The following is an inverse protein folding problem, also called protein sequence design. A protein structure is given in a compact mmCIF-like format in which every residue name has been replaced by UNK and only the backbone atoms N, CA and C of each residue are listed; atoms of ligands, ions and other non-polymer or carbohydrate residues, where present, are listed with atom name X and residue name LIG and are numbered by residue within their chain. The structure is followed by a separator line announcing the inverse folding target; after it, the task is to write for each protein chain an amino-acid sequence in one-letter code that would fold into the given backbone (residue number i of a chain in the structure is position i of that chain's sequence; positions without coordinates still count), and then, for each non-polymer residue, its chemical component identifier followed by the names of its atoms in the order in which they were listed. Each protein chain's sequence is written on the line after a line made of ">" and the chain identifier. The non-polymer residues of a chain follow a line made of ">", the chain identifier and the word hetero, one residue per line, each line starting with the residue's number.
data_IF_823042614141
#
_entry.id   IF_823042614141
#
_cell.length_a   1.000
_cell.length_b   1.000
_cell.length_c   1.000
_cell.angle_alpha   90.00
_cell.angle_beta   90.00
_cell.angle_gamma   90.00
#
_symmetry.space_group_name_H-M   'P 1'
#
loop_
_entity.id
_entity.type
_entity.pdbx_description
1 polymer ?
#
# COMPACT_ATOMS: atom_id res chain seq x y z
N UNK A 1 38.54 4.91 28.24
CA UNK A 1 36.98 4.88 28.56
C UNK A 1 36.36 4.36 27.00
N UNK A 2 36.21 3.48 26.55
CA UNK A 2 35.24 3.26 25.71
C UNK A 2 34.17 3.84 25.82
N UNK A 3 33.96 4.82 25.41
CA UNK A 3 32.22 5.45 25.10
C UNK A 3 31.78 4.22 24.08
N UNK A 4 30.30 4.76 24.64
CA UNK A 4 29.24 3.08 23.75
C UNK A 4 28.89 3.80 22.45
N UNK A 5 29.67 4.10 21.51
CA UNK A 5 29.65 5.22 19.88
C UNK A 5 27.70 5.08 19.65
N UNK A 6 27.46 3.36 20.06
CA UNK A 6 26.62 3.79 19.90
C UNK A 6 24.73 4.31 20.22
N UNK A 7 25.04 5.03 21.42
CA UNK A 7 24.69 5.80 22.26
C UNK A 7 24.53 7.25 22.76
N UNK A 8 23.78 8.01 22.25
CA UNK A 8 24.23 9.97 22.96
C UNK A 8 22.98 9.83 23.98
N UNK A 9 22.96 10.34 24.74
CA UNK A 9 22.13 11.32 25.86
C UNK A 9 22.27 12.61 25.47
N UNK A 10 21.20 13.41 25.23
CA UNK A 10 21.28 15.05 25.07
C UNK A 10 20.04 15.69 26.34
N UNK A 11 20.53 16.14 27.02
CA UNK A 11 20.07 17.27 27.97
C UNK A 11 18.97 17.94 27.39
N UNK A 12 17.75 17.83 28.08
CA UNK A 12 16.53 19.04 27.26
C UNK A 12 16.49 20.79 28.22
N UNK A 13 16.32 21.67 27.58
CA UNK A 13 15.95 22.81 28.62
C UNK A 13 14.69 22.34 29.31
N UNK A 14 14.65 22.88 30.56
CA UNK A 14 13.45 22.22 31.54
C UNK A 14 14.19 21.00 32.24
N UNK A 15 15.17 20.09 32.43
CA UNK A 15 15.65 18.59 32.66
C UNK A 15 14.98 17.58 32.13
N UNK A 16 15.56 16.91 32.25
CA UNK A 16 15.60 15.90 31.70
C UNK A 16 16.53 15.18 30.73
N UNK A 17 16.62 14.45 29.44
CA UNK A 17 17.70 13.60 28.65
C UNK A 17 16.92 13.05 27.18
N UNK A 18 16.93 12.91 26.21
CA UNK A 18 16.65 12.49 25.01
C UNK A 18 18.27 11.46 25.24
N UNK A 19 17.41 9.86 25.21
CA UNK A 19 18.65 9.27 24.35
C UNK A 19 18.49 8.71 23.45
N UNK A 20 19.43 8.68 22.28
CA UNK A 20 19.22 8.71 20.62
C UNK A 20 20.36 7.27 20.60
N UNK A 21 19.92 6.28 19.87
CA UNK A 21 20.90 4.97 19.56
C UNK A 21 21.30 5.18 18.33
N UNK A 22 22.68 5.24 17.73
CA UNK A 22 22.96 4.96 16.60
C UNK A 22 23.33 3.23 15.64
N UNK A 23 23.25 3.07 14.75
CA UNK A 23 23.92 1.93 13.83
C UNK A 23 24.56 2.26 12.82
N UNK A 24 25.53 1.82 12.34
CA UNK A 24 25.90 2.05 10.67
C UNK A 24 24.93 1.98 9.94
N UNK A 25 25.26 2.52 8.83
CA UNK A 25 24.39 3.00 7.43
C UNK A 25 24.11 1.19 7.15
N UNK A 26 25.19 -0.04 7.12
CA UNK A 26 24.74 -1.26 6.63
C UNK A 26 24.09 -1.61 7.49
N UNK A 27 23.19 -1.27 8.79
CA UNK A 27 22.78 -1.81 9.90
C UNK A 27 23.66 -2.60 10.73
N UNK A 28 24.99 -2.32 10.67
CA UNK A 28 26.25 -2.97 12.13
C UNK A 28 26.14 -2.13 12.80
N UNK A 29 27.21 -1.92 13.75
CA UNK A 29 27.81 -1.41 15.23
C UNK A 29 27.63 0.04 14.67
N UNK A 30 27.58 0.84 15.07
CA UNK A 30 27.86 2.68 14.80
C UNK A 30 29.46 2.79 15.46
N UNK A 31 30.07 3.64 14.00
CA UNK A 31 31.67 3.79 14.14
C UNK A 31 31.68 5.12 14.21
N UNK A 32 30.57 5.98 15.36
CA UNK A 32 30.94 7.18 14.88
C UNK A 32 31.30 7.95 14.33
N UNK A 33 30.64 7.61 12.95
CA UNK A 33 30.94 8.10 11.85
C UNK A 33 29.38 9.42 11.40
N UNK A 34 29.57 10.22 10.48
CA UNK A 34 28.99 10.77 10.28
C UNK A 34 27.30 9.83 8.91
N UNK A 35 27.99 8.77 8.56
CA UNK A 35 27.04 8.18 8.21
C UNK A 35 26.49 6.79 9.10
N UNK A 36 26.67 7.15 10.21
CA UNK A 36 25.72 6.38 10.95
C UNK A 36 24.52 6.93 11.58
N UNK A 37 23.08 6.19 11.28
CA UNK A 37 21.76 6.78 11.17
C UNK A 37 21.03 6.44 12.65
N UNK A 38 20.58 7.29 13.35
CA UNK A 38 19.58 7.05 14.23
C UNK A 38 18.80 6.10 13.91
N UNK A 39 18.69 5.04 15.28
CA UNK A 39 17.57 3.66 14.78
C UNK A 39 16.81 3.41 16.39
N UNK A 40 17.05 4.35 17.13
CA UNK A 40 16.03 4.30 18.61
C UNK A 40 16.23 6.16 18.91
N UNK A 41 15.08 6.47 19.54
CA UNK A 41 14.92 7.38 20.30
C UNK A 41 13.90 7.30 21.61
N UNK A 42 14.45 7.49 22.73
CA UNK A 42 13.45 7.25 23.98
C UNK A 42 13.67 8.60 24.83
N UNK A 43 12.39 8.94 25.38
CA UNK A 43 12.55 10.32 26.27
C UNK A 43 11.77 9.67 27.15
N UNK A 44 10.75 10.69 28.37
CA UNK A 44 10.52 10.13 29.37
C UNK A 44 8.88 11.62 29.15
N UNK A 45 8.03 11.42 29.84
CA UNK A 45 6.72 12.69 30.15
C UNK A 45 7.77 13.55 30.94
N UNK A 46 7.38 14.97 30.30
CA UNK A 46 8.20 16.18 31.24
C UNK A 46 9.60 16.78 30.52
N UNK A 47 9.65 16.02 28.89
CA UNK A 47 11.15 16.37 28.26
C UNK A 47 10.26 17.13 27.60
N UNK A 48 10.91 17.91 26.88
CA UNK A 48 10.29 19.10 25.49
C UNK A 48 11.22 18.45 24.34
N UNK A 49 10.69 17.32 24.28
CA UNK A 49 11.29 17.19 22.69
C UNK A 49 10.11 16.45 21.74
N UNK A 50 10.21 17.09 20.81
CA UNK A 50 9.02 17.14 19.38
C UNK A 50 9.35 16.41 18.43
N UNK A 51 8.50 15.76 17.94
CA UNK A 51 8.81 15.06 16.39
C UNK A 51 8.71 16.49 15.68
N UNK A 52 9.39 16.22 14.06
CA UNK A 52 8.73 16.72 12.92
C UNK A 52 7.40 16.97 12.78
N UNK A 53 6.31 15.94 12.88
CA UNK A 53 5.32 15.96 12.76
C UNK A 53 4.66 16.97 14.29
N UNK A 54 4.95 17.64 15.64
CA UNK A 54 4.57 18.55 16.62
C UNK A 54 4.03 17.46 17.34
N UNK A 55 4.52 15.83 17.51
CA UNK A 55 4.21 15.37 18.50
C UNK A 55 5.25 15.41 19.82
N UNK A 56 4.65 14.98 20.81
CA UNK A 56 5.54 15.20 22.31
C UNK A 56 5.35 13.98 23.02
N UNK A 57 5.89 13.73 24.24
CA UNK A 57 5.56 12.83 25.17
C UNK A 57 4.17 13.05 25.62
N UNK A 58 3.43 14.13 26.48
CA UNK A 58 2.40 14.53 26.68
C UNK A 58 1.50 14.62 25.47
N UNK A 59 1.70 14.61 24.47
CA UNK A 59 0.26 15.47 23.92
C UNK A 59 0.10 13.87 23.48
N UNK A 60 1.15 13.07 23.24
CA UNK A 60 0.88 11.35 22.96
C UNK A 60 0.42 10.80 24.34
N UNK A 61 -0.01 11.58 25.60
CA UNK A 61 -0.51 10.94 26.67
C UNK A 61 -2.42 11.68 26.36
N UNK A 62 -1.84 12.71 26.25
CA UNK A 62 -3.40 13.33 26.49
C UNK A 62 -4.27 13.59 25.64
N UNK A 63 -3.74 13.02 24.26
CA UNK A 63 -4.68 13.37 23.40
C UNK A 63 -3.98 12.55 22.00
N UNK A 64 -4.27 10.94 22.55
CA UNK A 64 -4.18 10.35 21.30
C UNK A 64 -4.73 10.20 20.13
N UNK A 65 -6.05 11.25 20.10
CA UNK A 65 -6.37 11.43 18.67
C UNK A 65 -5.91 12.32 18.26
N UNK A 66 -4.70 13.39 18.28
CA UNK A 66 -4.23 14.64 17.79
C UNK A 66 -2.88 13.43 17.35
N UNK A 67 -2.37 12.62 17.79
CA UNK A 67 -1.25 12.21 17.42
C UNK A 67 -1.62 11.03 16.10
N UNK A 68 -2.76 10.41 16.31
CA UNK A 68 -3.25 9.72 14.79
C UNK A 68 -3.51 10.90 13.91
N UNK A 69 -3.91 12.04 13.85
CA UNK A 69 -4.24 13.34 13.10
C UNK A 69 -2.80 13.71 12.49
N UNK A 70 -1.93 13.08 13.48
CA UNK A 70 -0.42 13.81 12.67
C UNK A 70 -0.08 12.67 12.11
N UNK A 71 -0.37 11.40 12.27
CA UNK A 71 0.01 9.93 11.47
C UNK A 71 -0.49 9.60 10.52
N UNK A 72 -1.50 9.93 9.76
CA UNK A 72 -3.24 9.39 9.35
C UNK A 72 -2.86 8.07 8.40
N UNK A 73 -2.06 7.24 7.71
CA UNK A 73 -1.33 6.14 7.44
C UNK A 73 -0.98 5.31 8.39
N UNK A 74 -0.56 5.85 10.13
CA UNK A 74 -0.13 4.77 10.82
C UNK A 74 -1.18 3.76 11.17
N UNK A 75 -0.76 2.80 11.58
CA UNK A 75 -1.35 1.56 12.59
C UNK A 75 -1.43 1.46 13.88
N UNK A 76 -2.26 1.88 14.30
CA UNK A 76 -2.53 2.61 15.69
C UNK A 76 -2.95 0.88 16.63
N UNK A 77 -2.69 0.56 17.83
CA UNK A 77 -2.84 -0.12 18.70
C UNK A 77 -3.33 0.75 20.36
N UNK A 78 -4.17 -0.25 20.68
CA UNK A 78 -4.75 0.48 21.98
C UNK A 78 -4.65 -0.38 23.40
N UNK A 79 -4.18 -0.52 23.95
CA UNK A 79 -4.28 -1.32 24.97
C UNK A 79 -5.61 -1.85 25.69
N UNK A 80 -5.80 -3.07 25.61
CA UNK A 80 -7.06 -3.80 25.68
C UNK A 80 -7.88 -3.87 27.31
N UNK A 81 -6.88 -3.51 28.48
CA UNK A 81 -7.23 -3.24 29.36
C UNK A 81 -8.04 -1.44 29.85
N UNK A 82 -7.16 -0.92 29.26
CA UNK A 82 -7.00 0.83 29.71
C UNK A 82 -8.13 1.44 28.52
N UNK A 83 -7.83 0.90 26.98
CA UNK A 83 -8.37 1.96 26.15
C UNK A 83 -6.94 2.93 25.60
N UNK A 84 -6.38 3.04 26.22
CA UNK A 84 -5.28 3.95 26.18
C UNK A 84 -4.21 3.24 24.70
N UNK A 85 -3.96 4.52 23.77
CA UNK A 85 -3.35 4.21 22.34
C UNK A 85 -1.73 3.74 23.22
N UNK A 86 -1.67 2.75 22.84
CA UNK A 86 0.02 2.10 23.35
C UNK A 86 1.47 2.16 22.16
N UNK A 87 1.13 1.83 21.00
CA UNK A 87 1.84 2.13 19.98
C UNK A 87 1.06 2.64 18.65
N UNK A 88 1.89 3.54 17.74
CA UNK A 88 1.62 4.22 16.48
C UNK A 88 3.12 3.39 15.21
N UNK A 89 2.68 2.41 14.70
CA UNK A 89 3.53 2.48 13.19
C UNK A 89 3.60 2.98 12.47
N UNK A 90 4.21 3.64 11.54
CA UNK A 90 4.07 3.95 10.22
C UNK A 90 5.06 3.68 9.23
N UNK A 91 5.05 2.81 8.78
CA UNK A 91 5.88 2.29 7.74
C UNK A 91 6.22 2.61 6.58
N UNK A 92 5.69 3.75 6.14
CA UNK A 92 5.83 4.98 5.34
C UNK A 92 6.23 5.76 5.76
N UNK A 93 6.55 6.35 6.79
CA UNK A 93 7.32 7.05 7.35
C UNK A 93 8.89 5.92 8.23
N UNK A 94 8.48 5.01 8.18
CA UNK A 94 9.50 4.18 8.75
C UNK A 94 9.62 4.50 10.39
N UNK A 95 8.78 4.73 10.90
CA UNK A 95 9.04 4.89 12.62
C UNK A 95 7.26 3.88 13.39
N UNK A 96 8.09 3.54 14.16
CA UNK A 96 7.26 2.62 15.56
C UNK A 96 7.40 2.95 17.01
N UNK A 97 6.70 3.74 17.52
CA UNK A 97 6.08 4.70 18.71
C UNK A 97 5.29 3.72 19.44
N UNK A 98 6.42 3.02 20.48
CA UNK A 98 5.49 2.49 21.55
C UNK A 98 5.37 3.72 23.13
N UNK A 99 5.03 3.17 24.03
CA UNK A 99 4.64 4.28 25.17
C UNK A 99 4.74 2.86 26.12
N UNK A 100 5.51 3.53 27.03
CA UNK A 100 5.01 2.34 28.24
C UNK A 100 4.87 3.26 29.52
N UNK A 101 4.03 2.88 30.30
CA UNK A 101 3.46 3.54 31.49
C UNK A 101 4.31 2.71 32.79
N UNK A 102 5.26 3.07 33.53
CA UNK A 102 5.70 2.07 34.56
C UNK A 102 4.96 2.37 36.22
N UNK A 103 3.91 2.00 36.75
CA UNK A 103 3.54 1.94 37.83
C UNK A 103 4.57 2.25 39.15
N UNK A 104 5.91 2.05 39.34
CA UNK A 104 6.34 2.62 40.17
C UNK A 104 7.27 3.32 40.02
N UNK A 105 7.15 4.09 38.87
CA UNK A 105 8.01 5.64 38.93
C UNK A 105 6.98 6.66 38.28
N UNK A 106 5.61 5.80 38.25
CA UNK A 106 4.78 6.60 37.50
C UNK A 106 4.85 7.44 36.82
N UNK A 107 6.02 6.99 35.65
CA UNK A 107 6.28 8.01 34.52
C UNK A 107 5.93 6.76 33.34
N UNK A 108 5.49 7.81 31.91
CA UNK A 108 5.50 7.36 30.58
C UNK A 108 6.91 7.32 30.18
N UNK A 109 7.21 6.41 29.63
CA UNK A 109 8.32 6.50 28.53
C UNK A 109 7.70 6.13 27.35
N UNK A 110 8.41 6.92 26.40
CA UNK A 110 8.30 6.63 24.81
C UNK A 110 9.80 6.51 24.15
N UNK A 111 9.36 5.65 23.30
CA UNK A 111 10.37 4.88 22.49
C UNK A 111 9.98 5.00 21.26
N UNK A 112 10.88 5.63 20.14
CA UNK A 112 10.65 5.47 19.17
C UNK A 112 12.05 4.86 18.33
N UNK A 113 11.08 3.31 17.60
CA UNK A 113 12.08 2.92 16.73
C UNK A 113 11.98 3.31 15.23
N UNK A 114 13.43 3.53 14.65
CA UNK A 114 13.62 4.22 13.18
C UNK A 114 13.92 3.20 12.70
N UNK A 115 13.25 2.71 11.46
CA UNK A 115 13.98 2.22 10.43
C UNK A 115 13.55 2.52 9.08
N UNK A 116 14.17 1.99 7.82
CA UNK A 116 14.19 2.40 6.36
C UNK A 116 12.19 2.57 6.19
N UNK A 117 11.83 3.61 5.33
CA UNK A 117 10.76 3.50 5.39
C UNK A 117 10.54 2.53 4.00
N UNK A 118 9.15 1.44 4.92
CA UNK A 118 8.69 0.76 3.55
C UNK A 118 7.35 1.27 2.43
N UNK A 119 7.54 1.92 1.79
CA UNK A 119 6.15 2.51 0.74
C UNK A 119 5.99 1.38 0.04
N UNK A 120 4.91 1.70 0.22
CA UNK A 120 4.41 0.38 -0.73
C UNK A 120 4.19 1.06 -2.16
N UNK A 121 5.18 0.21 -2.92
CA UNK A 121 5.64 0.02 -4.24
C UNK A 121 3.93 0.05 -4.74
N UNK A 122 3.58 0.62 -5.71
CA UNK A 122 2.12 0.22 -6.17
C UNK A 122 2.43 -0.78 -7.14
N UNK A 123 1.66 -1.80 -7.35
CA UNK A 123 1.66 -3.24 -7.96
C UNK A 123 1.64 -2.88 -9.18
N UNK A 124 2.71 -2.86 -10.07
CA UNK A 124 2.00 -2.73 -11.88
C UNK A 124 1.38 -3.87 -12.01
N UNK A 125 0.26 -3.88 -12.58
CA UNK A 125 -0.25 -4.36 -13.58
C UNK A 125 -0.38 -4.54 -14.81
N UNK A 126 -0.34 -5.36 -16.14
CA UNK A 126 -0.46 -5.38 -16.84
C UNK A 126 -1.46 -6.16 -17.65
N UNK A 127 -1.65 -6.05 -19.20
CA UNK A 127 -2.55 -6.95 -19.89
C UNK A 127 -2.16 -7.34 -20.94
N UNK A 128 -1.24 -8.54 -20.57
CA UNK A 128 -0.39 -9.06 -21.53
C UNK A 128 -1.11 -9.64 -22.65
N UNK A 129 -2.49 -9.95 -22.96
CA UNK A 129 -3.09 -10.21 -23.79
C UNK A 129 -4.71 -10.38 -23.68
N UNK A 130 -5.39 -9.97 -24.60
CA UNK A 130 -6.76 -9.79 -24.97
C UNK A 130 -7.69 -10.94 -25.62
N UNK A 131 -7.67 -12.36 -24.97
CA UNK A 131 -8.38 -13.69 -25.78
C UNK A 131 -10.04 -13.14 -26.03
N UNK A 132 -10.41 -13.14 -27.29
CA UNK A 132 -11.58 -13.61 -28.28
C UNK A 132 -11.84 -14.39 -28.97
N UNK A 133 -13.03 -15.63 -28.77
CA UNK A 133 -13.04 -16.42 -29.19
C UNK A 133 -14.72 -16.03 -30.01
N UNK A 134 -15.51 -16.60 -31.10
CA UNK A 134 -16.36 -16.44 -31.74
C UNK A 134 -16.93 -17.67 -32.02
N UNK A 135 -18.32 -18.26 -31.35
CA UNK A 135 -18.73 -19.68 -31.58
C UNK A 135 -20.24 -19.79 -31.77
N UNK A 136 -20.82 -20.34 -32.31
CA UNK A 136 -22.34 -20.78 -32.23
C UNK A 136 -22.43 -20.38 -34.24
N UNK A 137 -23.32 -21.64 -34.41
CA UNK A 137 -24.18 -21.35 -36.04
C UNK A 137 -25.51 -21.62 -36.34
N UNK A 138 -26.66 -21.51 -36.43
CA UNK A 138 -27.75 -21.73 -36.41
C UNK A 138 -28.58 -21.25 -35.37
N UNK A 139 -29.40 -22.77 -35.18
CA UNK A 139 -31.04 -22.19 -33.86
C UNK A 139 -29.95 -21.60 -32.59
N UNK A 140 -28.82 -22.03 -32.03
CA UNK A 140 -28.58 -21.85 -30.96
C UNK A 140 -27.87 -20.41 -30.85
N UNK A 141 -27.80 -19.24 -31.85
CA UNK A 141 -27.27 -17.94 -31.65
C UNK A 141 -25.35 -17.90 -31.62
N UNK A 142 -25.00 -17.09 -32.16
CA UNK A 142 -23.90 -16.50 -32.36
C UNK A 142 -23.33 -16.42 -30.86
N UNK A 143 -22.05 -16.61 -30.30
CA UNK A 143 -21.50 -16.13 -29.02
C UNK A 143 -20.11 -15.74 -29.45
N UNK A 144 -19.90 -14.41 -28.17
CA UNK A 144 -18.45 -14.10 -28.56
C UNK A 144 -17.98 -13.58 -27.30
N UNK A 145 -17.27 -14.61 -27.00
CA UNK A 145 -16.37 -14.83 -25.27
C UNK A 145 -14.90 -14.37 -25.55
N UNK A 146 -14.82 -13.35 -24.36
CA UNK A 146 -13.79 -12.63 -24.50
C UNK A 146 -13.00 -12.52 -22.99
N UNK A 147 -11.72 -13.18 -22.69
CA UNK A 147 -10.46 -12.78 -21.88
C UNK A 147 -9.45 -12.06 -21.87
N UNK A 148 -9.92 -10.88 -21.03
CA UNK A 148 -8.71 -10.36 -20.38
C UNK A 148 -7.90 -10.22 -19.73
N UNK A 149 -6.52 -11.08 -19.66
CA UNK A 149 -5.55 -11.60 -18.49
C UNK A 149 -4.93 -10.30 -17.91
N UNK A 150 -4.49 -10.41 -16.62
CA UNK A 150 -4.14 -9.54 -16.03
C UNK A 150 -3.01 -10.10 -15.38
N UNK A 151 -1.94 -9.82 -15.33
CA UNK A 151 -0.69 -9.74 -15.00
C UNK A 151 -0.06 -9.00 -13.96
N UNK A 152 0.80 -9.12 -13.24
CA UNK A 152 2.32 -8.20 -12.21
C UNK A 152 3.45 -8.05 -13.00
N UNK A 153 4.32 -6.93 -12.81
CA UNK A 153 5.47 -6.85 -13.35
C UNK A 153 6.04 -7.98 -13.33
N UNK A 154 6.02 -9.30 -12.79
CA UNK A 154 6.46 -10.33 -12.52
C UNK A 154 5.93 -11.70 -13.45
N UNK A 155 5.01 -11.17 -14.21
CA UNK A 155 4.15 -12.01 -15.16
C UNK A 155 3.23 -12.94 -14.24
N UNK A 156 3.24 -12.93 -13.30
CA UNK A 156 1.87 -13.39 -11.94
C UNK A 156 0.48 -13.11 -12.41
N UNK A 157 -0.63 -14.31 -12.51
CA UNK A 157 -1.91 -13.68 -12.64
C UNK A 157 -2.58 -12.81 -11.42
N UNK A 158 -3.30 -12.06 -11.52
CA UNK A 158 -3.78 -11.13 -10.17
C UNK A 158 -5.04 -11.44 -10.78
N UNK A 159 -5.86 -12.58 -9.34
CA UNK A 159 -6.79 -12.51 -8.94
C UNK A 159 -7.46 -10.90 -8.53
N UNK A 160 -9.01 -10.89 -8.27
CA UNK A 160 -9.81 -10.06 -7.86
C UNK A 160 -9.76 -8.03 -8.37
N UNK A 161 -8.96 -8.19 -9.17
CA UNK A 161 -8.63 -6.56 -9.81
C UNK A 161 -10.38 -6.12 -10.84
N UNK A 162 -10.54 -4.94 -11.06
CA UNK A 162 -12.02 -5.03 -11.28
C UNK A 162 -11.17 -4.00 -13.04
N UNK A 163 -12.14 -5.30 -13.77
CA UNK A 163 -11.61 -4.67 -15.11
C UNK A 163 -12.69 -4.00 -15.95
N UNK A 164 -12.65 -2.38 -15.93
CA UNK A 164 -13.85 -2.13 -16.97
C UNK A 164 -13.39 -1.89 -18.43
N UNK A 165 -14.34 -2.31 -19.43
CA UNK A 165 -14.14 -2.43 -21.20
C UNK A 165 -15.50 -1.95 -21.28
N UNK A 166 -15.56 -1.93 -22.96
CA UNK A 166 -16.43 -1.41 -23.56
C UNK A 166 -16.87 -2.48 -24.89
N UNK A 167 -17.64 -3.17 -25.56
CA UNK A 167 -17.71 -3.39 -26.94
C UNK A 167 -18.18 -2.61 -28.01
N UNK A 168 -17.30 -2.37 -28.86
CA UNK A 168 -17.39 -1.88 -30.08
C UNK A 168 -18.32 -2.88 -31.06
N UNK A 169 -19.83 -2.52 -31.20
CA UNK A 169 -20.50 -3.75 -31.97
C UNK A 169 -20.46 -3.14 -33.43
N UNK A 170 -20.53 -3.86 -34.47
CA UNK A 170 -20.38 -3.57 -36.15
C UNK A 170 -21.23 -2.43 -36.23
N UNK A 171 -22.37 -2.52 -36.06
CA UNK A 171 -22.85 -1.27 -36.52
C UNK A 171 -22.64 0.21 -35.77
N UNK A 172 -21.54 0.28 -35.14
CA UNK A 172 -20.93 1.17 -34.37
C UNK A 172 -21.52 1.96 -32.76
N UNK A 173 -22.10 1.05 -32.77
CA UNK A 173 -23.09 0.95 -31.01
C UNK A 173 -22.14 0.69 -30.09
N UNK A 174 -22.11 1.42 -28.77
CA UNK A 174 -21.21 0.47 -27.64
C UNK A 174 -21.98 -0.14 -26.15
N UNK A 175 -21.31 -1.03 -25.77
CA UNK A 175 -21.88 -1.56 -24.63
C UNK A 175 -20.67 -1.61 -23.74
N UNK A 176 -20.82 -0.75 -22.36
CA UNK A 176 -19.29 -0.99 -21.26
C UNK A 176 -20.36 -1.76 -20.56
N UNK A 177 -19.07 -2.60 -20.29
CA UNK A 177 -19.02 -4.32 -19.52
C UNK A 177 -18.37 -4.16 -18.53
N UNK A 178 -18.49 -4.76 -17.38
CA UNK A 178 -17.27 -4.81 -16.12
C UNK A 178 -17.44 -6.51 -15.72
N UNK A 179 -16.13 -6.86 -15.14
CA UNK A 179 -15.62 -8.29 -15.00
C UNK A 179 -14.81 -8.47 -13.47
N UNK A 180 -14.73 -8.98 -13.11
CA UNK A 180 -13.15 -9.84 -12.24
C UNK A 180 -12.31 -10.56 -12.27
N UNK A 181 -11.43 -10.45 -11.93
CA UNK A 181 -10.29 -11.22 -12.67
C UNK A 181 -10.47 -12.60 -11.00
N UNK A 182 -10.55 -13.75 -12.25
CA UNK A 182 -10.61 -14.95 -11.40
C UNK A 182 -9.14 -15.36 -11.06
N UNK A 183 -8.88 -16.56 -9.76
CA UNK A 183 -7.98 -17.17 -9.47
C UNK A 183 -6.84 -17.09 -10.35
N UNK A 184 -7.40 -17.22 -11.96
CA UNK A 184 -6.19 -17.83 -12.63
C UNK A 184 -5.89 -16.27 -13.46
N UNK A 185 -6.33 -15.22 -12.89
CA UNK A 185 -5.46 -13.82 -13.57
C UNK A 185 -7.08 -13.16 -14.54
N UNK A 186 -7.94 -14.20 -14.96
CA UNK A 186 -8.92 -13.70 -15.85
C UNK A 186 -9.99 -13.04 -15.79
N UNK A 187 -10.27 -12.10 -16.41
CA UNK A 187 -11.60 -11.24 -16.76
C UNK A 187 -12.48 -11.77 -17.92
N UNK A 188 -13.67 -12.28 -17.44
CA UNK A 188 -14.21 -12.92 -18.31
C UNK A 188 -15.44 -12.33 -19.31
N UNK A 189 -15.77 -11.71 -20.16
CA UNK A 189 -16.94 -10.72 -20.74
C UNK A 189 -17.50 -12.30 -22.46
N UNK A 190 -18.82 -11.85 -21.93
CA UNK A 190 -19.45 -12.58 -22.83
C UNK A 190 -20.64 -11.67 -23.58
N UNK A 191 -20.81 -12.13 -24.74
CA UNK A 191 -21.94 -11.39 -26.05
C UNK A 191 -22.06 -12.62 -26.26
N UNK A 192 -24.04 -12.59 -26.19
CA UNK A 192 -24.81 -13.27 -26.69
C UNK A 192 -26.39 -13.02 -27.64
N UNK A 193 -27.36 -13.56 -28.07
CA UNK A 193 -28.57 -13.05 -27.71
C UNK A 193 -28.84 -12.27 -29.42
N UNK A 194 -28.49 -13.01 -30.67
CA UNK A 194 -28.09 -12.98 -31.56
C UNK A 194 -27.39 -11.79 -32.72
N UNK A 195 -26.11 -11.92 -32.60
CA UNK A 195 -24.90 -11.59 -33.01
C UNK A 195 -25.11 -11.10 -34.21
N UNK A 196 -24.81 -10.01 -35.02
CA UNK A 196 -24.88 -10.02 -36.72
C UNK A 196 -23.18 -10.62 -36.72
N UNK A 197 -23.23 -10.28 -38.06
CA UNK A 197 -22.00 -11.01 -39.21
C UNK A 197 -21.30 -8.97 -39.12
N UNK A 198 -19.85 -9.27 -38.32
CA UNK A 198 -19.43 -8.13 -38.73
C UNK A 198 -18.28 -7.80 -37.36
N UNK A 199 -17.56 -7.03 -36.95
CA UNK A 199 -16.43 -6.89 -36.38
C UNK A 199 -16.83 -6.30 -35.04
N UNK A 200 -16.39 -7.42 -33.86
CA UNK A 200 -16.83 -6.84 -32.48
C UNK A 200 -15.16 -6.65 -31.93
N UNK A 201 -15.38 -5.58 -30.98
CA UNK A 201 -13.91 -4.56 -30.75
C UNK A 201 -14.12 -4.85 -29.19
N UNK A 202 -13.61 -5.48 -27.93
CA UNK A 202 -13.57 -4.97 -27.04
C UNK A 202 -12.25 -4.16 -26.79
N UNK A 203 -12.85 -3.03 -25.99
CA UNK A 203 -11.81 -2.06 -25.52
C UNK A 203 -12.07 -2.12 -23.46
N UNK A 204 -10.35 -2.35 -23.34
CA UNK A 204 -10.17 -1.94 -21.65
C UNK A 204 -10.01 -0.26 -21.75
N UNK A 205 -11.37 -0.13 -20.84
CA UNK A 205 -10.05 1.64 -20.00
C UNK A 205 -10.02 1.64 -18.95
N UNK A 206 -10.07 0.14 -18.08
CA UNK A 206 -9.47 0.93 -16.59
C UNK A 206 -9.12 -0.91 -15.93
N UNK A 207 -8.73 -0.80 -14.93
CA UNK A 207 -8.04 -2.15 -14.32
C UNK A 207 -7.55 -1.69 -12.94
N UNK A 208 -8.65 -1.79 -12.00
CA UNK A 208 -8.50 -1.51 -10.77
C UNK A 208 -8.58 -2.43 -9.45
N UNK A 209 -7.23 -2.35 -8.95
CA UNK A 209 -6.90 -3.12 -7.43
C UNK A 209 -5.86 -2.45 -7.06
N UNK A 210 -6.39 -2.22 -5.09
CA UNK A 210 -6.05 -1.55 -4.21
C UNK A 210 -4.39 -1.41 -4.02
N UNK A 211 -4.12 -0.68 -4.28
CA UNK A 211 -2.41 -0.71 -4.07
C UNK A 211 -1.63 -1.17 -5.36
N UNK A 212 -2.54 -0.96 -6.61
CA UNK A 212 -1.82 -1.39 -7.86
C UNK A 212 -2.24 -0.02 -8.82
N UNK A 213 -1.73 0.03 -10.27
CA UNK A 213 -1.46 0.41 -11.10
C UNK A 213 -1.41 -0.03 -12.31
N UNK A 214 -2.49 0.25 -12.86
CA UNK A 214 -2.38 -0.55 -14.40
C UNK A 214 -1.23 0.41 -15.46
N UNK A 215 -0.37 -0.07 -15.73
CA UNK A 215 0.42 0.17 -17.16
C UNK A 215 0.17 0.28 -18.53
N UNK A 216 -1.03 1.03 -18.59
CA UNK A 216 -1.39 0.92 -20.20
C UNK A 216 -0.34 1.02 -21.05
N UNK A 217 0.63 1.39 -21.42
CA UNK A 217 1.45 1.25 -22.13
C UNK A 217 2.66 -0.09 -22.46
N UNK A 218 2.36 -1.10 -21.43
CA UNK A 218 3.06 -2.26 -21.89
C UNK A 218 1.95 -3.42 -21.61
N UNK A 219 0.40 -2.40 -22.06
CA UNK A 219 -0.60 -3.41 -21.93
C UNK A 219 -1.77 -3.68 -23.30
N UNK A 220 -2.36 -4.52 -23.53
CA UNK A 220 -2.63 -4.24 -24.92
C UNK A 220 -4.30 -4.24 -24.40
N UNK A 221 -4.85 -2.89 -24.72
CA UNK A 221 -6.08 -2.56 -24.15
C UNK A 221 -7.28 -2.54 -25.40
N UNK A 222 -6.72 -3.30 -26.00
CA UNK A 222 -8.40 -3.30 -27.44
C UNK A 222 -8.04 -4.56 -28.64
N UNK A 223 -8.93 -5.55 -28.67
CA UNK A 223 -8.74 -6.80 -29.24
C UNK A 223 -9.98 -6.79 -30.11
N UNK A 224 -9.89 -7.66 -31.45
CA UNK A 224 -11.23 -7.33 -32.27
C UNK A 224 -11.22 -8.60 -33.35
N UNK A 225 -12.74 -9.37 -33.38
CA UNK A 225 -12.93 -10.56 -33.70
C UNK A 225 -13.96 -10.48 -34.66
N UNK A 226 -13.31 -11.13 -35.63
CA UNK A 226 -14.70 -10.62 -36.54
C UNK A 226 -15.62 -12.32 -36.75
N UNK A 227 -17.03 -12.05 -36.60
CA UNK A 227 -17.98 -13.00 -36.61
C UNK A 227 -18.48 -13.43 -37.75
N UNK A 228 -18.84 -14.45 -38.15
CA UNK A 228 -19.24 -14.98 -39.40
C UNK A 228 -20.54 -15.35 -39.10
#
# INVERSE_FOLDING_TARGET
>A
MSGDLASCAYPVEGGGQVSVRYRGADGGNASASDGDVAHSIRWYSGVQWITSQGVDAQLALDSPQDVIAAYPDAQVTNNALTGDVYRIADAAQGIDIVRAFDVYSGRTTVHMTIFSPVVDVPVTLVIPDIELSASGSGYRGRVVDGAVQVQDALGQSVAGASVQASWNFPDGTTREVLAVTQDDGAAQFQLDGGLRRGLYTLEVSSVELDGAALDASASELLATIRVR
#
